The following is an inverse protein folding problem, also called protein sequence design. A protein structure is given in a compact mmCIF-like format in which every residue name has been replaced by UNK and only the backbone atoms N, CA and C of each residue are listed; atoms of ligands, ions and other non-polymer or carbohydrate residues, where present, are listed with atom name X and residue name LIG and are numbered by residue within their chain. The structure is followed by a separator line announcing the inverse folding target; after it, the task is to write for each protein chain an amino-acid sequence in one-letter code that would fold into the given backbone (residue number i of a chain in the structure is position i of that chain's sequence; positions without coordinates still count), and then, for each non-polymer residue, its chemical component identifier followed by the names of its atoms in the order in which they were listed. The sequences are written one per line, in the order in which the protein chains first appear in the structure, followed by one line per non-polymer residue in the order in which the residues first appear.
data_IF_362678803515
#
_entry.id   IF_362678803515
#
_cell.length_a   1.000
_cell.length_b   1.000
_cell.length_c   1.000
_cell.angle_alpha   90.00
_cell.angle_beta   90.00
_cell.angle_gamma   90.00
#
_symmetry.space_group_name_H-M   'P 1'
#
loop_
_entity.id
_entity.type
_entity.pdbx_description
1 polymer ?
#
# COMPACT_ATOMS: atom_id res chain seq x y z
N UNK A 1 -29.12 23.53 -12.00
CA UNK A 1 -28.33 22.85 -11.58
C UNK A 1 -27.39 22.71 -13.16
N UNK A 2 -26.13 22.58 -13.18
CA UNK A 2 -25.81 22.56 -14.04
C UNK A 2 -25.59 21.21 -14.96
N UNK A 3 -26.07 21.22 -16.21
CA UNK A 3 -26.36 20.08 -16.83
C UNK A 3 -25.23 19.06 -17.02
N UNK A 4 -24.70 17.82 -16.54
CA UNK A 4 -23.64 17.06 -16.95
C UNK A 4 -23.67 16.93 -18.51
N UNK A 5 -22.41 17.00 -18.58
CA UNK A 5 -22.26 17.01 -20.13
C UNK A 5 -21.79 15.39 -20.86
N UNK A 6 -22.26 14.41 -21.67
CA UNK A 6 -21.69 13.56 -21.89
C UNK A 6 -20.33 13.28 -23.02
N UNK A 7 -19.34 12.91 -23.34
CA UNK A 7 -18.51 12.45 -24.33
C UNK A 7 -18.87 11.46 -25.07
N UNK A 8 -19.78 10.51 -24.54
CA UNK A 8 -20.30 9.39 -25.34
C UNK A 8 -21.61 9.04 -25.30
N UNK A 9 -22.44 10.04 -25.65
CA UNK A 9 -24.26 10.09 -24.81
C UNK A 9 -24.82 8.76 -25.63
N UNK A 10 -24.01 8.31 -27.10
CA UNK A 10 -25.02 7.25 -26.88
C UNK A 10 -24.91 5.69 -26.84
N UNK A 11 -23.27 5.86 -26.11
CA UNK A 11 -23.02 4.72 -25.47
C UNK A 11 -23.48 4.14 -24.10
N UNK A 12 -24.39 3.23 -24.37
CA UNK A 12 -24.17 2.11 -23.06
C UNK A 12 -23.45 1.95 -22.05
N UNK A 13 -23.51 2.58 -20.71
CA UNK A 13 -22.73 2.15 -19.52
C UNK A 13 -21.94 1.10 -19.63
N UNK A 14 -22.76 -0.36 -19.96
CA UNK A 14 -21.64 -1.42 -20.36
C UNK A 14 -20.51 -1.03 -20.86
N UNK A 15 -20.48 -0.47 -22.09
CA UNK A 15 -19.21 -0.29 -22.99
C UNK A 15 -18.58 0.46 -22.57
N UNK A 16 -19.22 1.45 -21.66
CA UNK A 16 -18.04 2.63 -20.79
C UNK A 16 -17.58 2.13 -19.60
N UNK A 17 -18.15 1.21 -19.07
CA UNK A 17 -16.99 0.28 -18.35
C UNK A 17 -16.09 -0.19 -18.86
N UNK A 18 -16.34 -0.56 -19.59
CA UNK A 18 -14.94 -1.65 -21.04
C UNK A 18 -13.75 -0.78 -20.82
N UNK A 19 -14.12 0.59 -21.35
CA UNK A 19 -13.27 1.91 -21.81
C UNK A 19 -12.46 1.94 -20.70
N UNK A 20 -13.22 1.88 -19.90
CA UNK A 20 -12.61 2.47 -18.26
C UNK A 20 -11.65 1.36 -17.72
N UNK A 21 -12.44 0.54 -18.18
CA UNK A 21 -11.58 -1.06 -17.58
C UNK A 21 -10.13 -0.58 -18.18
N UNK A 22 -9.75 -0.45 -19.63
CA UNK A 22 -8.97 -0.56 -20.41
C UNK A 22 -8.14 0.69 -20.03
N UNK A 23 -9.04 2.20 -20.26
CA UNK A 23 -7.77 3.32 -19.83
C UNK A 23 -7.03 2.97 -18.25
N UNK A 24 -7.43 1.92 -17.33
CA UNK A 24 -7.22 1.96 -15.85
C UNK A 24 -5.86 1.07 -16.01
N UNK A 25 -6.20 -0.23 -16.83
CA UNK A 25 -4.70 -0.66 -16.51
C UNK A 25 -3.66 -1.00 -17.52
N UNK A 26 -3.72 0.47 -18.03
CA UNK A 26 -2.39 1.20 -18.72
C UNK A 26 -1.05 0.81 -17.87
N UNK A 27 -0.53 0.55 -18.33
CA UNK A 27 1.20 0.12 -17.68
C UNK A 27 1.87 1.34 -18.21
N UNK A 28 1.54 2.70 -19.04
CA UNK A 28 2.29 3.46 -19.10
C UNK A 28 1.92 4.62 -18.46
N UNK A 29 0.68 4.53 -17.63
CA UNK A 29 0.42 5.52 -16.98
C UNK A 29 0.57 5.58 -15.45
N UNK A 30 1.58 6.48 -14.95
CA UNK A 30 2.38 6.97 -13.84
C UNK A 30 1.58 6.75 -13.06
N UNK A 31 1.90 6.03 -11.57
CA UNK A 31 0.84 6.23 -10.37
C UNK A 31 0.80 7.22 -9.36
N UNK A 32 -0.20 7.86 -9.45
CA UNK A 32 -0.66 9.35 -8.70
C UNK A 32 -1.74 8.86 -7.67
N UNK A 33 -1.83 9.96 -7.10
CA UNK A 33 -2.43 10.02 -5.86
C UNK A 33 -3.57 11.04 -6.14
N UNK A 34 -3.79 12.02 -7.12
CA UNK A 34 -4.50 12.51 -7.78
C UNK A 34 -5.84 12.52 -7.92
N UNK A 35 -7.58 13.12 -7.50
CA UNK A 35 -8.15 13.11 -7.33
C UNK A 35 -8.81 11.50 -6.31
N UNK A 36 -8.08 11.04 -5.91
CA UNK A 36 -8.02 10.58 -4.54
C UNK A 36 -9.00 11.26 -3.47
N UNK A 37 -9.95 10.66 -2.83
CA UNK A 37 -10.36 11.70 -1.70
C UNK A 37 -9.33 11.25 -0.37
N UNK A 38 -8.20 10.75 -0.22
CA UNK A 38 -7.59 10.52 0.33
C UNK A 38 -6.21 11.08 0.56
N UNK A 39 -6.02 11.87 1.92
CA UNK A 39 -4.05 12.41 1.67
C UNK A 39 -3.68 11.31 2.90
N UNK A 40 -2.08 11.26 2.29
CA UNK A 40 -1.19 10.40 2.94
C UNK A 40 -1.16 10.15 4.47
N UNK A 41 -2.00 8.97 5.06
CA UNK A 41 -1.17 8.66 6.35
C UNK A 41 -0.06 8.27 7.13
N UNK A 42 0.47 9.27 8.05
CA UNK A 42 1.69 8.51 8.71
C UNK A 42 1.56 8.25 10.10
N UNK A 43 1.83 7.44 10.82
CA UNK A 43 1.85 7.13 11.98
C UNK A 43 3.21 6.56 12.33
N UNK A 44 3.99 7.60 13.53
CA UNK A 44 4.71 7.38 14.22
C UNK A 44 4.82 6.58 15.41
N UNK A 45 5.83 5.58 15.66
CA UNK A 45 6.13 4.84 17.00
C UNK A 45 7.79 4.91 17.20
N UNK A 46 8.22 4.59 18.60
CA UNK A 46 9.16 4.69 18.88
C UNK A 46 10.39 3.90 17.84
N UNK A 47 9.93 2.99 17.07
CA UNK A 47 10.84 2.22 16.15
C UNK A 47 10.74 1.99 15.05
N UNK A 48 9.09 2.64 14.59
CA UNK A 48 9.09 3.03 13.18
C UNK A 48 8.03 4.04 12.77
N UNK A 49 8.17 4.43 11.57
CA UNK A 49 7.32 5.35 10.79
C UNK A 49 6.81 4.84 9.59
N UNK A 50 5.21 4.43 9.54
CA UNK A 50 4.87 4.38 8.53
C UNK A 50 3.86 5.45 7.61
N UNK A 51 3.98 4.91 6.43
CA UNK A 51 3.22 5.96 5.61
C UNK A 51 2.38 4.93 4.56
N UNK A 52 1.06 5.18 5.07
CA UNK A 52 -0.17 4.80 4.06
C UNK A 52 -0.70 5.67 2.81
N UNK A 53 -0.31 4.96 1.70
CA UNK A 53 -0.77 6.26 0.49
C UNK A 53 -1.56 5.36 -0.68
N UNK A 54 -2.28 5.56 -0.77
CA UNK A 54 -3.42 5.19 -1.86
C UNK A 54 -3.28 5.43 -3.32
N UNK A 55 -3.23 5.03 -4.28
CA UNK A 55 -2.31 5.76 -5.16
C UNK A 55 -3.14 4.53 -6.32
N UNK A 56 -3.33 5.47 -7.77
CA UNK A 56 -3.84 4.41 -8.85
C UNK A 56 -2.86 4.90 -10.03
N UNK A 57 -3.06 3.50 -11.12
CA UNK A 57 -2.76 4.10 -12.33
C UNK A 57 -3.96 4.44 -13.21
N UNK A 58 -4.85 4.81 -13.10
CA UNK A 58 -6.02 5.48 -13.85
C UNK A 58 -5.62 6.41 -15.09
N UNK A 59 -6.15 6.74 -15.87
CA UNK A 59 -5.85 7.68 -16.75
C UNK A 59 -6.26 9.60 -16.50
N UNK A 60 -4.97 10.08 -16.23
CA UNK A 60 -5.11 11.48 -15.51
C UNK A 60 -5.97 12.32 -16.59
N UNK A 61 -6.11 12.23 -17.35
CA UNK A 61 -6.35 13.34 -18.90
C UNK A 61 -8.02 12.83 -18.75
N UNK A 62 -8.79 11.65 -18.60
CA UNK A 62 -9.88 11.55 -18.11
C UNK A 62 -10.42 12.22 -17.10
N UNK A 63 -9.55 11.85 -16.10
CA UNK A 63 -10.01 12.14 -14.55
C UNK A 63 -9.93 13.90 -14.46
N UNK A 64 -8.85 14.58 -15.28
CA UNK A 64 -9.21 16.52 -15.42
C UNK A 64 -10.29 17.02 -16.06
N UNK A 65 -10.93 16.03 -16.75
CA UNK A 65 -12.35 16.14 -16.84
C UNK A 65 -13.30 16.39 -15.87
N UNK A 66 -13.29 16.10 -14.74
CA UNK A 66 -14.38 16.04 -13.34
C UNK A 66 -14.53 17.78 -13.22
N UNK A 67 -13.95 18.57 -13.10
CA UNK A 67 -13.92 19.74 -12.92
C UNK A 67 -14.65 20.50 -13.97
N UNK A 68 -14.50 19.75 -15.50
CA UNK A 68 -15.82 20.38 -16.41
C UNK A 68 -17.13 19.65 -16.43
N UNK A 69 -17.52 18.82 -15.47
CA UNK A 69 -18.64 18.25 -15.24
C UNK A 69 -19.03 17.08 -16.22
N UNK A 70 -17.90 16.58 -16.89
CA UNK A 70 -18.26 15.57 -17.71
C UNK A 70 -18.99 14.22 -17.18
N UNK A 71 -19.72 13.66 -17.48
CA UNK A 71 -20.59 12.42 -17.48
C UNK A 71 -19.58 11.44 -16.66
N UNK A 72 -18.64 10.98 -18.13
CA UNK A 72 -17.89 9.59 -18.16
C UNK A 72 -17.02 9.71 -16.90
N UNK A 73 -15.74 11.19 -16.48
CA UNK A 73 -15.12 11.47 -16.07
C UNK A 73 -15.41 11.46 -14.31
N UNK A 74 -16.89 11.44 -13.83
CA UNK A 74 -17.64 11.01 -12.75
C UNK A 74 -17.39 9.77 -12.68
N UNK A 75 -18.02 8.87 -13.56
CA UNK A 75 -18.31 7.18 -13.68
C UNK A 75 -16.73 6.93 -13.73
N UNK A 76 -15.65 7.28 -14.61
CA UNK A 76 -14.40 7.00 -14.80
C UNK A 76 -13.75 6.85 -12.87
N UNK A 77 -13.56 8.11 -12.09
CA UNK A 77 -13.04 8.67 -11.16
C UNK A 77 -14.12 7.25 -10.01
N UNK A 78 -15.18 7.24 -10.22
CA UNK A 78 -15.66 5.97 -9.10
C UNK A 78 -15.52 4.64 -9.45
N UNK A 79 -15.61 4.56 -11.24
CA UNK A 79 -14.91 3.20 -11.16
C UNK A 79 -13.01 2.74 -11.11
N UNK A 80 -12.43 3.71 -10.79
CA UNK A 80 -11.05 3.66 -10.28
C UNK A 80 -10.78 3.25 -9.04
N UNK A 81 -12.18 4.34 -7.90
CA UNK A 81 -12.23 4.25 -6.71
C UNK A 81 -12.73 2.69 -6.23
N UNK A 82 -13.46 1.85 -7.04
CA UNK A 82 -13.85 0.48 -6.74
C UNK A 82 -13.14 -0.54 -7.39
N UNK A 83 -12.29 -0.04 -8.01
CA UNK A 83 -11.46 -1.18 -8.70
C UNK A 83 -9.83 -1.19 -8.73
N UNK A 84 -9.48 -0.06 -8.94
CA UNK A 84 -7.70 0.12 -9.40
C UNK A 84 -7.20 0.87 -8.26
N UNK A 85 -7.60 1.04 -7.12
CA UNK A 85 -6.83 1.44 -6.25
C UNK A 85 -6.07 0.47 -5.56
N UNK A 86 -4.38 0.82 -5.35
CA UNK A 86 -3.30 0.09 -4.58
C UNK A 86 -3.20 0.79 -3.66
N UNK A 87 -2.57 0.19 -2.26
CA UNK A 87 -1.91 0.84 -1.11
C UNK A 87 -0.31 0.37 -1.27
N UNK A 88 0.16 1.76 -1.20
CA UNK A 88 1.21 2.13 -0.61
C UNK A 88 1.75 1.91 0.34
N UNK A 89 2.60 1.09 0.94
CA UNK A 89 3.29 1.25 2.34
C UNK A 89 4.74 1.78 2.38
N UNK A 90 5.01 2.27 3.22
CA UNK A 90 6.26 3.10 3.74
C UNK A 90 6.28 2.27 5.16
N UNK A 91 7.10 1.68 5.59
CA UNK A 91 7.59 0.83 7.34
C UNK A 91 9.26 1.42 7.16
N UNK A 92 9.42 2.53 8.01
CA UNK A 92 10.95 2.66 8.40
C UNK A 92 11.40 2.07 9.72
N UNK A 93 11.95 1.10 9.92
CA UNK A 93 12.25 0.62 10.91
C UNK A 93 13.23 1.40 11.75
N UNK A 94 13.54 2.03 13.08
CA UNK A 94 14.34 2.67 13.26
C UNK A 94 14.37 2.66 14.82
N UNK A 95 16.07 2.89 15.38
CA UNK A 95 16.60 2.90 16.55
C UNK A 95 16.63 1.42 16.97
N UNK A 96 16.60 1.02 18.13
CA UNK A 96 16.98 0.04 19.33
C UNK A 96 16.19 -1.62 18.94
N UNK A 97 16.56 -2.22 17.91
CA UNK A 97 15.35 -3.47 18.08
C UNK A 97 15.35 -4.49 19.51
N UNK A 98 16.29 -4.27 19.86
CA UNK A 98 16.25 -5.57 21.04
C UNK A 98 15.06 -4.68 21.87
N UNK A 99 14.35 -3.44 22.45
CA UNK A 99 13.45 -3.28 22.99
C UNK A 99 11.90 -3.67 22.36
N UNK A 100 12.14 -3.94 20.64
CA UNK A 100 10.78 -3.74 20.22
C UNK A 100 10.28 -5.19 20.62
N UNK A 101 8.59 -4.84 20.85
CA UNK A 101 7.57 -5.79 21.07
C UNK A 101 6.85 -5.72 19.94
N UNK A 102 6.77 -6.66 19.63
CA UNK A 102 5.70 -6.99 18.07
C UNK A 102 3.85 -7.13 18.51
N UNK A 103 3.78 -7.51 19.30
CA UNK A 103 2.35 -7.40 20.37
C UNK A 103 2.39 -6.20 20.50
N UNK A 104 3.03 -5.24 21.50
CA UNK A 104 2.28 -3.58 21.44
C UNK A 104 2.46 -3.12 20.38
N UNK A 105 3.18 -3.58 19.64
CA UNK A 105 3.33 -2.39 17.79
C UNK A 105 2.21 -2.50 16.93
N UNK A 106 1.48 -4.15 17.21
CA UNK A 106 0.52 -4.49 16.58
C UNK A 106 -1.03 -4.25 17.40
N UNK A 107 -1.23 -3.89 18.50
CA UNK A 107 -2.35 -3.36 19.39
C UNK A 107 -1.98 -1.60 18.75
N UNK A 108 -1.20 -1.09 18.82
CA UNK A 108 -0.85 0.34 18.57
C UNK A 108 -1.42 0.66 17.00
N UNK A 109 -0.75 -0.17 16.14
CA UNK A 109 -1.32 0.06 14.70
C UNK A 109 -3.15 -0.30 14.69
N UNK A 110 -2.97 -1.70 14.88
CA UNK A 110 -4.10 -2.18 14.61
C UNK A 110 -5.43 -1.44 14.92
N UNK A 111 -5.13 -0.57 16.26
CA UNK A 111 -5.81 0.86 16.67
C UNK A 111 -6.03 1.17 15.60
N UNK A 112 -4.86 2.48 15.25
CA UNK A 112 -4.99 3.31 14.08
C UNK A 112 -5.41 2.80 12.57
N UNK A 113 -5.25 2.10 12.49
CA UNK A 113 -5.88 1.17 10.89
C UNK A 113 -7.09 0.90 11.13
N UNK A 114 -7.96 0.40 11.84
CA UNK A 114 -9.38 0.31 12.48
C UNK A 114 -9.85 1.68 11.93
N UNK A 115 -9.28 2.77 13.13
CA UNK A 115 -10.04 4.39 12.61
C UNK A 115 -10.09 4.66 11.36
N UNK A 116 -9.14 4.50 10.86
CA UNK A 116 -8.60 5.09 9.41
C UNK A 116 -9.55 4.01 8.36
N UNK A 117 -10.02 3.02 8.64
CA UNK A 117 -11.06 2.13 7.23
C UNK A 117 -12.45 2.27 8.41
N UNK A 118 -13.02 2.90 9.58
CA UNK A 118 -14.33 3.32 9.78
C UNK A 118 -14.62 4.31 9.21
N UNK A 119 -13.66 5.23 9.18
CA UNK A 119 -13.22 6.68 8.29
C UNK A 119 -13.40 6.57 6.85
N UNK A 120 -12.41 5.01 6.25
CA UNK A 120 -12.57 5.42 4.75
C UNK A 120 -12.88 3.43 4.74
N UNK A 121 -14.20 3.30 4.58
CA UNK A 121 -14.88 1.82 4.89
C UNK A 121 -14.10 0.88 2.91
N UNK A 122 -14.06 1.36 1.75
CA UNK A 122 -13.43 1.24 1.13
C UNK A 122 -12.10 0.54 0.97
N UNK A 123 -11.34 0.85 1.61
CA UNK A 123 -9.91 0.37 2.09
C UNK A 123 -9.98 -0.84 2.51
N UNK A 124 -10.66 -1.15 2.95
CA UNK A 124 -10.84 -2.76 3.04
C UNK A 124 -11.13 -3.90 1.94
N UNK A 125 -10.98 -3.03 0.88
CA UNK A 125 -11.50 -3.63 -0.65
C UNK A 125 -10.82 -2.99 -1.41
N UNK A 126 -9.32 -2.81 -1.13
CA UNK A 126 -7.83 -2.52 -1.80
C UNK A 126 -7.01 -3.74 -1.91
N UNK A 127 -7.66 -4.26 -3.38
CA UNK A 127 -6.41 -5.62 -3.78
C UNK A 127 -5.20 -5.51 -3.55
N UNK A 128 -4.54 -4.00 -4.18
CA UNK A 128 -3.28 -3.96 -4.21
C UNK A 128 -2.02 -3.61 -3.37
N UNK A 129 -1.45 -4.51 -2.95
CA UNK A 129 -0.71 -3.99 -1.67
C UNK A 129 1.14 -3.77 -2.03
N UNK A 130 1.27 -2.44 -1.90
CA UNK A 130 3.02 -3.15 -2.54
C UNK A 130 3.91 -1.95 -0.68
N UNK A 131 4.21 -2.82 -0.07
CA UNK A 131 5.01 -2.90 0.98
C UNK A 131 6.39 -2.61 1.01
N UNK A 132 7.18 -1.51 1.26
CA UNK A 132 8.31 -1.73 0.99
C UNK A 132 8.95 -1.08 2.73
N UNK A 133 9.70 -2.22 3.33
CA UNK A 133 10.47 -2.14 4.54
C UNK A 133 11.35 -1.54 4.36
N UNK A 134 12.03 0.04 4.73
CA UNK A 134 13.03 0.37 5.30
C UNK A 134 13.68 -0.19 6.65
N UNK A 135 15.56 -0.94 6.72
CA UNK A 135 15.54 -0.99 7.72
C UNK A 135 17.14 -0.09 8.12
N UNK A 136 16.48 0.96 9.10
CA UNK A 136 17.44 1.70 10.04
C UNK A 136 17.72 1.39 11.19
N UNK A 137 17.98 0.36 11.24
CA UNK A 137 18.25 0.37 12.76
C UNK A 137 20.03 0.01 12.67
N UNK A 138 20.31 -0.37 14.60
CA UNK A 138 22.01 -0.37 14.30
C UNK A 138 21.97 -1.72 14.35
N UNK A 139 23.39 -1.55 13.65
CA UNK A 139 23.64 -3.44 13.77
C UNK A 139 23.77 -4.00 14.77
N UNK A 140 24.28 -3.60 15.48
CA UNK A 140 24.64 -4.08 17.23
C UNK A 140 23.16 -4.50 17.50
N UNK A 141 22.15 -3.95 17.20
CA UNK A 141 20.82 -4.58 18.13
C UNK A 141 20.77 -6.05 17.02
N UNK A 142 21.25 -6.47 16.13
CA UNK A 142 21.18 -8.11 15.48
C UNK A 142 21.75 -8.22 15.41
N UNK A 143 22.98 -7.88 16.00
CA UNK A 143 24.46 -9.18 16.47
C UNK A 143 23.85 -10.35 17.64
N UNK A 144 24.05 -11.76 16.75
CA UNK A 144 23.85 -12.73 18.00
C UNK A 144 23.03 -13.59 17.76
N UNK A 145 23.22 -15.33 17.72
CA UNK A 145 22.89 -16.36 17.46
C UNK A 145 20.76 -16.42 17.65
N UNK A 146 19.99 -15.35 18.53
CA UNK A 146 18.98 -14.98 18.97
C UNK A 146 17.90 -13.46 18.49
N UNK A 147 19.49 -13.09 17.18
CA UNK A 147 19.05 -12.05 16.00
C UNK A 147 18.77 -12.66 14.80
N UNK A 148 19.28 -13.70 14.30
CA UNK A 148 18.88 -14.81 13.31
C UNK A 148 17.73 -14.83 12.65
N UNK A 149 17.01 -14.55 11.95
CA UNK A 149 15.52 -14.65 11.26
C UNK A 149 14.38 -13.14 12.13
N UNK A 150 14.94 -12.65 13.25
CA UNK A 150 14.35 -11.57 13.70
C UNK A 150 13.37 -11.04 12.54
N UNK A 151 14.53 -9.81 12.16
CA UNK A 151 13.80 -9.18 11.44
C UNK A 151 12.78 -9.88 10.27
N UNK A 152 13.00 -11.01 9.77
CA UNK A 152 12.13 -11.58 8.77
C UNK A 152 10.78 -12.08 9.51
N UNK A 153 10.89 -12.28 10.74
CA UNK A 153 9.66 -12.49 11.53
C UNK A 153 8.83 -11.19 12.00
N UNK A 154 9.30 -10.29 12.23
CA UNK A 154 9.07 -8.83 12.74
C UNK A 154 8.29 -8.76 11.43
N UNK A 155 9.01 -8.13 9.93
CA UNK A 155 8.83 -7.92 8.88
C UNK A 155 6.92 -8.81 8.74
N UNK A 156 7.10 -9.73 8.55
CA UNK A 156 6.13 -11.00 8.76
C UNK A 156 4.99 -10.32 9.67
N UNK A 157 5.16 -10.13 10.85
CA UNK A 157 4.25 -9.64 11.90
C UNK A 157 3.71 -8.08 11.50
N UNK A 158 4.36 -7.61 11.03
CA UNK A 158 4.30 -5.98 10.63
C UNK A 158 3.39 -6.12 9.16
N UNK A 159 3.25 -6.78 8.50
CA UNK A 159 2.66 -6.95 6.74
C UNK A 159 1.55 -7.95 7.43
N UNK A 160 1.29 -8.80 8.22
CA UNK A 160 -0.07 -9.57 8.83
C UNK A 160 -0.87 -8.63 9.31
N UNK A 161 -0.06 -7.75 10.30
CA UNK A 161 -0.85 -6.72 10.96
C UNK A 161 -1.51 -5.46 10.11
N UNK A 162 -1.01 -5.19 8.91
CA UNK A 162 -1.00 -4.45 7.83
C UNK A 162 -2.43 -4.82 6.65
N UNK A 163 -2.28 -6.23 7.05
CA UNK A 163 -3.31 -7.00 6.07
C UNK A 163 -4.42 -7.06 6.91
N UNK A 164 -4.46 -7.53 7.72
CA UNK A 164 -6.06 -7.71 9.36
C UNK A 164 -7.23 -6.83 8.80
N UNK A 165 -6.63 -5.86 8.17
CA UNK A 165 -8.14 -4.60 7.51
C UNK A 165 -8.44 -4.92 6.36
N UNK A 166 -7.75 -5.85 5.28
CA UNK A 166 -8.09 -5.95 4.15
C UNK A 166 -9.65 -7.44 4.42
N UNK A 167 -10.47 -7.02 3.70
CA UNK A 167 -11.76 -8.23 3.15
C UNK A 167 -11.18 -9.48 3.01
N UNK A 168 -11.18 -10.42 3.85
CA UNK A 168 -10.82 -12.02 3.45
C UNK A 168 -11.26 -12.60 2.24
N UNK A 169 -12.07 -12.02 1.61
CA UNK A 169 -12.49 -12.16 0.28
C UNK A 169 -11.97 -11.40 -0.74
N UNK A 170 -11.86 -10.47 -0.74
CA UNK A 170 -10.51 -9.62 -1.64
C UNK A 170 -9.53 -9.99 -1.59
N UNK A 171 -8.96 -10.81 -0.51
CA UNK A 171 -7.52 -11.15 -0.82
C UNK A 171 -7.20 -12.53 -1.29
N UNK A 172 -8.67 -13.28 -1.01
CA UNK A 172 -8.20 -14.64 -1.87
C UNK A 172 -9.16 -14.29 -2.81
N UNK A 173 -9.80 -13.75 -3.66
CA UNK A 173 -10.12 -13.37 -4.91
C UNK A 173 -8.83 -12.81 -6.04
N UNK A 174 -8.25 -12.27 -5.11
CA UNK A 174 -7.91 -10.54 -6.10
C UNK A 174 -6.43 -10.35 -5.08
N UNK A 175 -6.08 -10.56 -4.17
CA UNK A 175 -5.25 -10.36 -3.34
C UNK A 175 -4.03 -10.19 -4.19
N UNK A 176 -3.14 -8.97 -5.02
CA UNK A 176 -2.04 -9.19 -4.75
C UNK A 176 -1.12 -8.14 -3.44
N UNK A 177 -0.41 -8.99 -3.28
CA UNK A 177 0.68 -8.33 -2.07
C UNK A 177 1.88 -8.36 -2.18
N UNK A 178 3.02 -7.27 -2.48
CA UNK A 178 4.06 -7.20 -2.53
C UNK A 178 4.85 -6.76 -1.71
N UNK A 179 5.79 -7.38 -1.06
CA UNK A 179 6.85 -7.05 0.12
C UNK A 179 8.00 -6.92 -0.57
N UNK A 180 8.73 -5.73 0.34
CA UNK A 180 10.31 -5.64 -0.13
C UNK A 180 11.19 -5.32 0.82
N UNK A 181 11.96 -5.60 1.57
CA UNK A 181 12.78 -5.24 1.90
C UNK A 181 14.19 -4.75 2.04
N UNK A 182 14.21 -3.21 2.27
CA UNK A 182 15.46 -2.69 1.67
C UNK A 182 16.44 -2.38 3.17
N UNK A 183 17.89 -3.48 3.14
CA UNK A 183 18.91 -2.96 3.88
C UNK A 183 19.99 -2.25 3.63
N UNK A 184 20.36 -1.68 4.69
CA UNK A 184 21.83 -1.22 4.49
C UNK A 184 22.60 -1.55 4.01
N UNK A 185 23.57 -1.03 2.84
CA UNK A 185 24.72 -2.00 2.26
C UNK A 185 25.77 -2.67 3.08
N UNK A 186 26.07 -2.10 3.98
CA UNK A 186 26.77 -2.82 5.50
C UNK A 186 26.24 -3.87 6.32
N UNK A 187 24.78 -4.60 5.55
CA UNK A 187 23.80 -5.75 5.91
C UNK A 187 23.91 -6.54 5.02
N UNK A 188 24.36 -6.22 3.76
CA UNK A 188 24.59 -7.54 2.61
C UNK A 188 25.92 -7.62 2.68
N UNK A 189 27.02 -7.00 3.32
CA UNK A 189 28.02 -7.40 3.45
C UNK A 189 28.16 -8.89 4.60
N UNK A 190 27.58 -8.05 5.39
CA UNK A 190 27.62 -8.86 7.00
C UNK A 190 26.44 -10.30 6.04
N UNK A 191 25.67 -10.33 5.60
CA UNK A 191 24.80 -11.64 4.94
C UNK A 191 25.80 -12.15 4.09
N UNK A 192 26.85 -11.64 3.43
CA UNK A 192 27.36 -12.55 2.78
C UNK A 192 28.48 -13.47 3.17
N UNK A 193 29.03 -12.42 4.43
CA UNK A 193 30.57 -13.11 5.11
C UNK A 193 29.97 -13.88 6.28
N UNK A 194 28.98 -13.97 7.02
CA UNK A 194 28.24 -14.65 8.31
C UNK A 194 27.07 -15.45 8.36
N UNK A 195 26.27 -15.46 6.94
CA UNK A 195 25.14 -16.44 6.74
C UNK A 195 23.82 -15.67 6.98
N UNK A 196 23.75 -14.14 7.73
CA UNK A 196 22.16 -14.12 8.16
C UNK A 196 21.51 -14.00 7.33
N UNK A 197 20.33 -15.19 8.12
CA UNK A 197 19.04 -15.60 7.32
C UNK A 197 17.95 -14.16 7.97
N UNK A 198 17.85 -13.52 6.82
CA UNK A 198 16.64 -12.50 7.31
C UNK A 198 14.83 -13.24 7.08
N UNK A 199 15.27 -14.55 6.39
CA UNK A 199 13.67 -14.76 6.45
C UNK A 199 12.97 -14.67 5.35
N UNK A 200 13.38 -13.52 4.75
CA UNK A 200 12.58 -13.35 3.05
C UNK A 200 13.22 -13.55 2.10
N UNK A 201 12.31 -14.08 1.32
CA UNK A 201 12.62 -15.02 0.00
C UNK A 201 13.68 -13.79 -1.32
N UNK A 202 13.35 -12.92 -1.48
CA UNK A 202 13.43 -11.62 -1.81
C UNK A 202 14.46 -10.27 -0.91
N UNK A 203 15.60 -10.29 -1.83
CA UNK A 203 16.17 -8.87 -1.57
C UNK A 203 16.69 -8.22 -2.42
N UNK A 204 16.15 -6.54 -2.87
CA UNK A 204 16.77 -5.80 -3.50
C UNK A 204 17.43 -4.71 -3.02
#
# INVERSE_FOLDING_TARGET
AQKMQALFPTLPPEIRNLIYHYCSDDIHNPATTLCLPLSPKTLSTKHTVITLQPVHTGNLNLLTLTSSNILEAHEYRSYLLANNIQLRVGIHIKGNLRTFTQEHWDAQISKSLKKWVEKNPWLRRVATWNIRVLLDADMDSLSGAKGRGRVGRMVDGMVKTLLAIQDPRVAERRGDVRVRLHVPFGFVMAKRLEALEFGLERFL
#
